data_IF_133964133213
#
_entry.id   IF_133964133213
#
_cell.length_a   1.000
_cell.length_b   1.000
_cell.length_c   1.000
_cell.angle_alpha   90.00
_cell.angle_beta   90.00
_cell.angle_gamma   90.00
#
_symmetry.space_group_name_H-M   'P 1'
#
loop_
_entity.id
_entity.type
_entity.pdbx_description
1 polymer ?
#
# COMPACT_ATOMS: atom_id res chain seq x y z
N UNK A 1 -6.14 -5.43 -3.43
CA UNK A 1 -4.35 -5.48 -3.46
C UNK A 1 -4.33 -4.71 -2.23
N UNK A 2 -4.95 -3.15 -2.09
CA UNK A 2 -4.43 -2.11 -0.91
C UNK A 2 -4.61 -2.69 0.73
N UNK A 3 -6.18 -3.37 0.62
CA UNK A 3 -6.52 -3.66 2.19
C UNK A 3 -5.63 -6.06 1.97
N UNK A 4 -5.78 -6.03 1.13
CA UNK A 4 -4.42 -7.28 0.86
C UNK A 4 -2.60 -6.70 1.81
N UNK A 5 -2.13 -5.70 0.89
CA UNK A 5 -1.18 -5.27 1.41
C UNK A 5 -1.01 -4.68 3.07
N UNK A 6 -2.22 -4.12 3.62
CA UNK A 6 -2.25 -3.50 4.67
C UNK A 6 -2.04 -4.99 6.00
N UNK A 7 -3.27 -6.03 5.07
CA UNK A 7 -3.39 -7.32 6.04
C UNK A 7 -1.92 -7.89 6.18
N UNK A 8 -0.93 -7.95 5.25
CA UNK A 8 0.43 -8.74 4.90
C UNK A 8 1.43 -7.54 5.87
N UNK A 9 1.80 -6.29 5.49
CA UNK A 9 2.19 -5.93 6.47
C UNK A 9 1.56 -5.99 8.38
N UNK A 10 0.34 -5.93 8.32
CA UNK A 10 -0.28 -6.47 9.81
C UNK A 10 0.32 -7.76 10.68
N UNK A 11 0.23 -8.81 9.47
CA UNK A 11 0.81 -10.26 9.58
C UNK A 11 2.17 -10.26 9.98
N UNK A 12 2.63 -10.11 8.89
CA UNK A 12 4.55 -10.89 8.84
C UNK A 12 5.04 -9.35 9.07
N UNK A 13 4.83 -8.39 9.13
CA UNK A 13 5.89 -6.63 9.31
C UNK A 13 5.45 -5.60 10.39
N UNK A 14 4.61 -6.15 11.27
CA UNK A 14 4.00 -4.99 12.11
C UNK A 14 5.12 -4.73 12.87
N UNK A 15 5.94 -4.85 13.16
CA UNK A 15 6.94 -4.66 14.09
C UNK A 15 7.46 -3.45 13.48
N UNK A 16 8.19 -3.44 12.09
CA UNK A 16 8.71 -2.87 11.25
C UNK A 16 7.53 -1.51 10.80
N UNK A 17 6.66 -1.79 11.61
CA UNK A 17 5.58 -0.51 10.85
C UNK A 17 4.01 -0.20 11.61
N UNK A 18 5.17 0.58 13.04
CA UNK A 18 4.33 1.01 13.95
C UNK A 18 3.24 2.03 13.35
N UNK A 19 4.12 2.79 12.32
CA UNK A 19 2.87 4.32 12.24
C UNK A 19 1.83 3.97 11.05
N UNK A 20 1.84 2.57 10.77
CA UNK A 20 0.39 1.93 10.21
C UNK A 20 -0.40 1.79 11.24
N UNK A 21 0.20 0.95 12.35
CA UNK A 21 -0.81 1.07 13.35
C UNK A 21 -1.80 1.99 14.26
N UNK A 22 -0.83 2.82 14.37
CA UNK A 22 -1.38 4.54 14.68
C UNK A 22 -1.81 5.11 13.39
N UNK A 23 -1.87 4.67 12.55
CA UNK A 23 -2.66 5.45 11.51
C UNK A 23 -3.98 4.47 11.49
N UNK A 24 -4.59 2.69 11.56
CA UNK A 24 -5.12 2.12 11.80
C UNK A 24 -6.08 2.78 13.07
N UNK A 25 -5.54 2.87 13.70
CA UNK A 25 -6.06 3.30 15.55
C UNK A 25 -6.84 4.82 15.24
N UNK A 26 -6.06 5.59 14.22
CA UNK A 26 -6.48 7.20 14.41
C UNK A 26 -7.88 7.31 13.55
N UNK A 27 -7.96 6.22 12.28
CA UNK A 27 -8.61 6.34 11.40
C UNK A 27 -9.38 5.13 10.79
N UNK A 28 -9.97 4.36 11.81
CA UNK A 28 -10.12 3.08 11.99
C UNK A 28 -12.03 3.17 11.14
N UNK A 29 -12.62 4.71 11.19
CA UNK A 29 -13.46 4.35 10.66
C UNK A 29 -13.41 4.36 9.37
N UNK A 30 -12.32 4.85 8.35
CA UNK A 30 -12.48 4.34 7.05
C UNK A 30 -12.45 2.81 6.36
N UNK A 31 -12.49 2.02 7.24
CA UNK A 31 -12.88 0.57 7.34
C UNK A 31 -13.99 0.48 7.33
N UNK A 32 -14.66 0.54 7.80
CA UNK A 32 -16.44 0.90 7.83
C UNK A 32 -17.24 0.24 6.50
N UNK A 33 -16.56 0.59 5.64
CA UNK A 33 -17.55 0.83 3.98
C UNK A 33 -16.75 -0.58 3.55
N UNK A 34 -15.41 -1.27 4.17
CA UNK A 34 -15.71 -2.68 3.65
C UNK A 34 -15.94 -3.78 3.83
N UNK A 35 -17.14 -3.61 5.61
CA UNK A 35 -17.24 -4.54 6.55
C UNK A 35 -18.75 -5.15 5.77
N UNK A 36 -19.04 -4.72 4.63
CA UNK A 36 -20.78 -5.37 3.85
C UNK A 36 -19.47 -6.15 3.01
N UNK A 37 -18.52 -5.96 2.58
CA UNK A 37 -18.33 -7.00 1.24
C UNK A 37 -17.98 -8.29 1.39
N UNK A 38 -17.89 -9.09 0.81
CA UNK A 38 -17.98 -10.48 1.28
C UNK A 38 -16.73 -11.03 1.11
N UNK A 39 -15.92 -10.26 0.03
CA UNK A 39 -14.32 -10.56 -0.41
C UNK A 39 -13.61 -10.24 0.64
N UNK A 40 -13.82 -9.10 1.44
CA UNK A 40 -12.96 -8.22 2.48
C UNK A 40 -13.14 -8.95 3.88
N UNK A 41 -14.39 -9.34 4.17
CA UNK A 41 -14.24 -10.49 5.47
C UNK A 41 -13.41 -10.93 6.66
N UNK A 42 -12.43 -11.62 6.10
CA UNK A 42 -11.34 -12.56 6.26
C UNK A 42 -10.21 -11.29 6.80
N UNK A 43 -9.94 -10.70 5.81
CA UNK A 43 -9.11 -9.43 5.99
C UNK A 43 -9.78 -8.16 7.05
N UNK A 44 -11.04 -7.97 7.32
CA UNK A 44 -11.31 -7.05 8.11
C UNK A 44 -11.33 -7.72 9.44
N UNK A 45 -11.99 -9.06 9.65
CA UNK A 45 -11.41 -10.06 10.91
C UNK A 45 -10.18 -9.64 11.61
N UNK A 46 -9.05 -9.18 10.88
CA UNK A 46 -7.87 -9.29 10.94
C UNK A 46 -7.35 -7.58 11.67
N UNK A 47 -7.79 -6.70 10.92
CA UNK A 47 -7.94 -5.41 10.97
C UNK A 47 -8.84 -5.10 12.50
N UNK A 48 -9.24 -5.49 12.50
CA UNK A 48 -10.92 -5.08 13.91
C UNK A 48 -10.03 -5.78 14.73
N UNK A 49 -9.19 -7.16 14.71
CA UNK A 49 -8.37 -7.78 15.84
C UNK A 49 -6.75 -7.11 16.54
N UNK A 50 -6.69 -6.47 15.06
CA UNK A 50 -5.27 -5.83 15.72
C UNK A 50 -5.66 -4.37 16.34
N UNK A 51 -6.57 -3.38 15.99
CA UNK A 51 -7.51 -2.34 15.96
C UNK A 51 -7.63 -2.87 17.44
N UNK A 52 -8.41 -3.57 18.05
CA UNK A 52 -9.15 -3.75 19.27
C UNK A 52 -7.68 -4.57 20.37
N UNK A 53 -6.68 -5.16 19.67
CA UNK A 53 -6.00 -5.15 20.98
C UNK A 53 -5.02 -4.18 21.28
N UNK A 54 -4.51 -3.16 20.14
CA UNK A 54 -3.35 -2.20 20.16
C UNK A 54 -4.75 -1.16 21.06
N UNK A 55 -6.09 -1.06 21.00
CA UNK A 55 -6.90 -0.14 21.60
C UNK A 55 -7.09 -0.14 23.47
N UNK A 56 -6.82 -1.59 23.22
CA UNK A 56 -7.00 -2.19 24.69
C UNK A 56 -5.82 -2.02 25.22
N UNK A 57 -4.45 -1.57 24.80
CA UNK A 57 -3.08 -1.49 25.52
C UNK A 57 -2.90 0.15 25.49
N UNK A 58 -3.78 0.96 24.76
CA UNK A 58 -3.62 2.04 24.94
C UNK A 58 -4.56 2.87 26.21
N UNK A 59 -5.70 2.16 26.23
CA UNK A 59 -6.07 2.18 27.41
C UNK A 59 -5.69 1.86 28.98
N UNK A 60 -5.00 0.62 28.61
CA UNK A 60 -4.44 0.51 30.06
C UNK A 60 -2.59 1.34 30.13
N UNK A 61 -2.59 2.14 29.12
CA UNK A 61 -1.41 2.90 29.28
C UNK A 61 -1.79 4.42 29.80
N UNK A 62 -2.94 4.19 29.86
CA UNK A 62 -3.46 5.86 30.64
C UNK A 62 -4.08 6.81 29.34
N UNK A 63 -4.36 8.13 30.24
CA UNK A 63 -5.20 9.20 29.56
C UNK A 63 -3.88 9.90 28.92
N UNK A 64 -4.44 11.00 27.76
CA UNK A 64 -3.52 11.87 27.43
C UNK A 64 -2.17 11.60 27.23
N UNK A 65 -2.16 10.57 26.51
CA UNK A 65 -0.68 9.75 25.95
C UNK A 65 -0.25 11.07 24.59
N UNK A 66 0.81 11.44 25.38
CA UNK A 66 2.04 11.77 23.84
C UNK A 66 1.85 11.07 22.60
N UNK A 67 2.32 11.34 21.35
CA UNK A 67 2.76 10.50 20.46
C UNK A 67 3.73 9.62 20.29
N UNK A 68 4.41 10.25 21.19
CA UNK A 68 6.25 9.06 21.45
C UNK A 68 5.44 7.98 22.32
N UNK A 69 4.60 8.06 23.41
CA UNK A 69 3.81 6.81 23.89
C UNK A 69 3.12 6.72 23.34
N UNK A 70 2.54 6.63 22.77
CA UNK A 70 1.27 6.12 21.83
C UNK A 70 2.41 5.13 20.57
N UNK A 71 3.58 5.71 20.33
CA UNK A 71 4.87 4.58 19.62
C UNK A 71 4.88 3.55 19.83
N UNK A 72 5.59 3.74 21.10
CA UNK A 72 5.90 3.33 22.06
C UNK A 72 5.18 1.72 22.51
N UNK A 73 4.44 1.70 23.18
CA UNK A 73 3.38 1.05 23.56
C UNK A 73 2.68 0.47 22.06
N UNK A 74 2.78 0.55 20.75
CA UNK A 74 2.58 0.28 19.68
C UNK A 74 4.08 -0.65 19.15
N UNK A 75 5.34 -0.17 19.53
CA UNK A 75 6.03 -1.02 19.29
C UNK A 75 6.42 -2.05 20.11
N UNK A 76 6.09 -1.65 21.45
CA UNK A 76 5.88 -3.10 22.29
C UNK A 76 4.89 -4.02 22.32
N UNK A 77 3.46 -3.51 21.88
CA UNK A 77 2.76 -4.40 22.07
C UNK A 77 2.88 -5.33 20.14
N UNK A 78 3.41 -4.66 19.05
CA UNK A 78 3.51 -5.92 18.10
C UNK A 78 4.57 -6.61 18.68
N UNK A 79 5.20 -7.03 19.43
CA UNK A 79 5.61 -8.25 19.62
C UNK A 79 4.71 -9.22 20.30
N UNK A 80 4.21 -8.64 21.32
CA UNK A 80 2.94 -9.35 22.07
C UNK A 80 1.59 -9.82 21.42
N UNK A 81 1.19 -9.50 19.92
CA UNK A 81 0.32 -9.91 19.39
C UNK A 81 0.34 -11.38 18.83
N UNK A 82 -1.36 -11.74 19.26
CA UNK A 82 -1.13 -12.78 19.47
C UNK A 82 -1.63 -13.42 17.50
N UNK A 83 -0.43 -13.69 16.74
CA UNK A 83 -0.61 -13.54 15.29
C UNK A 83 -0.94 -14.99 14.95
N UNK A 84 -1.30 -16.05 15.95
CA UNK A 84 -1.75 -17.20 15.72
C UNK A 84 -3.60 -16.95 15.08
N UNK A 85 -4.13 -16.07 15.94
CA UNK A 85 -5.82 -15.59 15.88
C UNK A 85 -6.09 -14.67 14.66
N UNK A 86 -4.65 -14.61 13.97
CA UNK A 86 -4.77 -13.66 12.42
C UNK A 86 -5.38 -14.99 11.50
N UNK A 87 -6.50 -14.40 10.78
CA UNK A 87 -6.76 -15.44 8.93
C UNK A 87 -5.43 -15.03 8.60
N UNK A 88 -4.93 -16.61 7.75
CA UNK A 88 -3.78 -16.67 7.21
C UNK A 88 -4.14 -16.58 5.59
N UNK A 89 -3.67 -15.62 5.05
CA UNK A 89 -3.44 -15.60 3.94
C UNK A 89 -2.17 -16.19 2.95
N UNK A 90 -2.54 -16.56 1.72
CA UNK A 90 -1.10 -16.51 1.00
C UNK A 90 -0.05 -15.67 1.01
N UNK A 91 1.04 -16.12 0.81
CA UNK A 91 2.01 -14.57 0.64
C UNK A 91 1.91 -14.07 -0.12
N UNK A 92 1.78 -12.87 -0.10
CA UNK A 92 1.62 -11.86 -1.38
C UNK A 92 3.25 -11.88 -2.01
N UNK A 93 3.14 -12.87 -3.46
CA UNK A 93 3.99 -12.64 -4.49
C UNK A 93 4.00 -12.03 -5.65
N UNK A 94 4.90 -10.86 -5.25
CA UNK A 94 4.78 -9.77 -6.67
C UNK A 94 5.90 -10.43 -7.34
N UNK A 95 5.75 -10.76 -8.59
CA UNK A 95 6.34 -11.46 -9.67
C UNK A 95 6.24 -9.88 -10.43
N UNK A 96 7.77 -9.55 -10.69
CA UNK A 96 8.02 -8.83 -11.86
C UNK A 96 7.55 -9.28 -13.18
N UNK A 97 6.91 -8.97 -13.83
CA UNK A 97 5.97 -9.39 -15.07
C UNK A 97 6.75 -8.55 -16.18
N UNK A 98 7.36 -9.08 -16.65
CA UNK A 98 8.59 -8.21 -17.78
C UNK A 98 7.24 -8.45 -18.62
N UNK A 99 7.15 -7.30 -19.77
CA UNK A 99 6.25 -7.45 -20.89
C UNK A 99 6.67 -8.12 -21.69
N UNK A 100 6.03 -8.85 -22.20
CA UNK A 100 6.75 -9.67 -23.60
C UNK A 100 7.34 -8.81 -24.70
N UNK A 101 6.65 -7.45 -25.09
CA UNK A 101 7.14 -7.03 -26.00
C UNK A 101 7.27 -5.22 -25.31
N UNK A 102 8.21 -5.19 -24.57
CA UNK A 102 8.57 -3.47 -23.83
C UNK A 102 8.55 -2.90 -24.98
N UNK A 103 9.32 -3.24 -26.31
CA UNK A 103 9.59 -1.97 -27.34
C UNK A 103 8.38 -1.14 -28.16
N UNK A 104 7.03 -2.06 -27.90
CA UNK A 104 5.89 -1.48 -28.04
C UNK A 104 5.84 -0.26 -27.17
N UNK A 105 5.54 0.02 -26.35
CA UNK A 105 5.18 1.19 -25.45
C UNK A 105 6.81 2.11 -25.33
N UNK A 106 8.24 1.72 -25.02
CA UNK A 106 9.22 2.12 -25.10
C UNK A 106 9.90 2.81 -26.30
N UNK A 107 9.78 1.78 -27.32
CA UNK A 107 10.17 2.51 -28.63
C UNK A 107 9.10 3.90 -28.83
N UNK A 108 8.41 4.18 -29.42
CA UNK A 108 7.00 4.96 -29.24
C UNK A 108 7.57 6.14 -28.49
N UNK A 109 7.36 6.02 -26.96
CA UNK A 109 7.92 6.85 -26.12
C UNK A 109 9.64 7.70 -26.13
N UNK A 110 10.38 6.40 -26.19
CA UNK A 110 11.86 7.40 -26.29
C UNK A 110 12.03 8.27 -27.91
N UNK A 111 10.90 7.81 -28.79
CA UNK A 111 11.24 8.60 -30.10
C UNK A 111 10.19 9.83 -29.89
N UNK A 112 9.39 9.63 -28.85
CA UNK A 112 8.32 11.23 -28.41
C UNK A 112 9.28 12.16 -27.37
N UNK A 113 9.94 11.71 -26.78
CA UNK A 113 10.60 12.64 -25.86
C UNK A 113 12.24 12.68 -26.62
N UNK A 114 12.83 12.33 -27.51
CA UNK A 114 13.88 12.93 -28.35
C UNK A 114 13.32 13.96 -29.82
N UNK A 115 11.72 13.83 -30.06
CA UNK A 115 11.04 14.78 -30.83
C UNK A 115 10.72 15.60 -30.16
N UNK A 116 10.12 15.88 -28.91
CA UNK A 116 9.93 17.02 -28.13
C UNK A 116 11.47 17.58 -27.21
N UNK A 117 12.31 16.97 -27.40
CA UNK A 117 13.87 17.59 -26.42
C UNK A 117 14.87 17.88 -27.30
N UNK A 118 14.76 17.35 -28.52
CA UNK A 118 15.73 17.19 -29.97
C UNK A 118 15.78 19.12 -29.96
N UNK A 119 16.46 19.59 -29.66
CA UNK A 119 16.65 20.85 -29.67
C UNK A 119 17.46 21.20 -30.86
N UNK A 120 17.22 21.48 -32.42
CA UNK A 120 18.15 21.75 -33.48
C UNK A 120 17.88 21.04 -34.56
N UNK A 121 16.90 19.83 -34.29
CA UNK A 121 16.54 19.06 -35.16
C UNK A 121 15.19 19.11 -35.96
N UNK A 122 14.82 19.09 -37.20
CA UNK A 122 13.43 19.31 -37.96
C UNK A 122 12.58 17.74 -38.49
N UNK A 123 11.93 17.87 -38.06
CA UNK A 123 11.18 17.17 -37.94
C UNK A 123 9.77 17.53 -38.92
N UNK A 124 9.43 16.70 -39.87
CA UNK A 124 8.19 16.64 -40.50
C UNK A 124 6.86 16.15 -39.58
N UNK A 125 5.76 16.64 -38.88
CA UNK A 125 5.05 15.91 -38.04
C UNK A 125 3.67 15.37 -38.51
N UNK A 126 3.99 15.69 -40.26
CA UNK A 126 2.65 14.56 -40.72
C UNK A 126 3.05 13.44 -41.23
N UNK A 127 4.29 13.33 -41.06
CA UNK A 127 5.10 11.49 -41.63
C UNK A 127 5.38 10.80 -40.65
N UNK A 128 5.51 11.63 -39.35
CA UNK A 128 5.61 10.76 -37.88
C UNK A 128 4.49 9.18 -37.58
N UNK A 129 4.44 8.39 -37.72
CA UNK A 129 3.83 7.70 -37.45
C UNK A 129 4.09 6.84 -36.25
N UNK A 130 5.12 6.64 -35.74
CA UNK A 130 5.59 5.94 -34.69
C UNK A 130 4.90 6.26 -33.02
N UNK A 131 4.15 7.44 -33.30
CA UNK A 131 3.92 7.64 -32.04
C UNK A 131 2.53 8.95 -32.19
N UNK A 132 2.03 8.95 -31.24
CA UNK A 132 0.78 9.79 -31.45
C UNK A 132 1.20 11.42 -30.49
N UNK A 133 0.75 12.73 -31.43
CA UNK A 133 1.66 13.72 -31.07
C UNK A 133 0.53 14.24 -29.16
N UNK A 134 -0.39 13.79 -28.97
CA UNK A 134 -1.13 13.98 -27.93
C UNK A 134 -1.34 13.76 -26.34
N UNK A 135 0.26 12.80 -26.28
CA UNK A 135 0.84 12.38 -24.62
C UNK A 135 1.21 13.24 -24.03
N UNK A 136 -0.10 14.12 -24.11
CA UNK A 136 0.55 15.10 -22.41
C UNK A 136 -0.37 14.64 -21.01
#
# INVERSE_FOLDING_TARGET
>A
MMLEIINSCLSNSLHHNPNLVYALLYKRELFEQFRSHPSFQDIMQNIDMVISFFSSRLEQAGADLSVERVLEVIKQGAVALPKDRLRKFPELKFKYVEEEQPEEFFIPYVWSLVYHAGVGLYWSPQDIQLFTMDSG
#
